data_IF_635698168569
#
_entry.id   IF_635698168569
#
_cell.length_a   1.000
_cell.length_b   1.000
_cell.length_c   1.000
_cell.angle_alpha   90.00
_cell.angle_beta   90.00
_cell.angle_gamma   90.00
#
_symmetry.space_group_name_H-M   'P 1'
#
loop_
_entity.id
_entity.type
_entity.pdbx_description
1 polymer ?
#
# COMPACT_ATOMS: atom_id res chain seq x y z
N UNK A 1 10.24 4.00 -34.07
CA UNK A 1 9.86 4.84 -34.77
C UNK A 1 8.20 4.68 -35.30
N UNK A 2 8.42 3.80 -36.61
CA UNK A 2 7.25 3.74 -37.58
C UNK A 2 7.00 2.65 -37.37
N UNK A 3 7.44 1.58 -36.32
CA UNK A 3 7.13 0.27 -35.52
C UNK A 3 5.98 0.64 -34.03
N UNK A 4 6.65 1.27 -33.62
CA UNK A 4 5.90 2.36 -32.74
C UNK A 4 4.54 2.81 -32.83
N UNK A 5 4.78 3.29 -33.40
CA UNK A 5 3.35 3.94 -34.37
C UNK A 5 2.74 3.45 -34.80
N UNK A 6 3.04 2.42 -35.38
CA UNK A 6 1.88 1.11 -36.16
C UNK A 6 1.48 0.24 -34.37
N UNK A 7 2.32 -0.24 -33.64
CA UNK A 7 1.81 -0.70 -32.60
C UNK A 7 0.94 0.18 -31.69
N UNK A 8 0.87 1.38 -31.42
CA UNK A 8 0.40 2.66 -31.19
C UNK A 8 -1.08 2.56 -31.44
N UNK A 9 -1.41 2.47 -32.93
CA UNK A 9 -2.14 2.37 -33.90
C UNK A 9 -2.97 1.08 -33.70
N UNK A 10 -2.48 0.28 -33.50
CA UNK A 10 -3.52 -1.10 -33.27
C UNK A 10 -3.91 -1.40 -32.20
N UNK A 11 -2.54 -0.96 -31.21
CA UNK A 11 -3.05 -0.95 -29.72
C UNK A 11 -4.16 0.04 -29.55
N UNK A 12 -4.52 0.85 -29.93
CA UNK A 12 -5.81 2.12 -29.87
C UNK A 12 -6.56 1.71 -30.33
N UNK A 13 -6.58 0.93 -31.15
CA UNK A 13 -7.70 0.32 -32.27
C UNK A 13 -8.41 -1.19 -31.24
N UNK A 14 -7.08 -1.63 -30.93
CA UNK A 14 -7.75 -3.12 -29.78
C UNK A 14 -8.52 -2.74 -28.68
N UNK A 15 -7.88 -1.35 -27.88
CA UNK A 15 -8.17 -0.95 -26.54
C UNK A 15 -9.73 -0.24 -26.81
N UNK A 16 -10.11 0.45 -28.30
CA UNK A 16 -11.19 0.58 -28.71
C UNK A 16 -12.56 -0.84 -29.07
N UNK A 17 -11.82 -1.30 -29.30
CA UNK A 17 -12.60 -2.72 -29.68
C UNK A 17 -12.86 -3.01 -28.24
N UNK A 18 -12.16 -3.73 -27.11
CA UNK A 18 -12.22 -4.11 -26.34
C UNK A 18 -13.25 -3.16 -24.82
N UNK A 19 -13.13 -1.80 -25.04
CA UNK A 19 -14.33 -0.57 -24.37
C UNK A 19 -15.53 -0.94 -24.88
N UNK A 20 -15.92 -1.39 -26.34
CA UNK A 20 -16.97 -1.33 -26.64
C UNK A 20 -17.63 -2.57 -26.29
N UNK A 21 -16.70 -4.04 -26.35
CA UNK A 21 -17.34 -4.95 -25.38
C UNK A 21 -17.76 -4.80 -24.18
N UNK A 22 -16.63 -4.32 -23.40
CA UNK A 22 -16.81 -4.25 -21.55
C UNK A 22 -17.98 -3.28 -21.52
N UNK A 23 -18.37 -2.04 -22.06
CA UNK A 23 -19.44 -1.31 -21.43
C UNK A 23 -20.16 -0.99 -22.03
N UNK A 24 -20.83 -1.68 -23.39
CA UNK A 24 -21.65 -1.86 -24.43
C UNK A 24 -22.49 -3.26 -24.33
N UNK A 25 -22.18 -4.26 -23.95
CA UNK A 25 -22.50 -5.70 -24.14
C UNK A 25 -22.92 -5.98 -22.57
N UNK A 26 -22.41 -4.91 -21.22
CA UNK A 26 -22.50 -5.38 -20.16
C UNK A 26 -23.83 -4.75 -19.56
N UNK A 27 -24.30 -5.45 -19.11
CA UNK A 27 -26.03 -4.96 -18.59
C UNK A 27 -25.67 -4.09 -17.16
N UNK A 28 -25.03 -4.53 -16.10
CA UNK A 28 -24.78 -4.27 -14.97
C UNK A 28 -24.52 -2.37 -15.23
N UNK A 29 -23.63 -2.01 -15.91
CA UNK A 29 -23.67 -0.64 -16.38
C UNK A 29 -25.10 -0.08 -16.68
N UNK A 30 -26.16 -0.39 -17.35
CA UNK A 30 -27.42 0.13 -17.00
C UNK A 30 -27.86 0.52 -16.03
N UNK A 31 -28.36 2.06 -15.70
CA UNK A 31 -29.29 2.31 -14.23
C UNK A 31 -31.02 1.42 -14.00
N UNK A 32 -31.29 1.24 -15.29
CA UNK A 32 -32.34 -0.26 -15.23
C UNK A 32 -31.74 -1.79 -14.50
N UNK A 33 -31.03 -1.91 -14.88
CA UNK A 33 -30.71 -3.43 -13.79
C UNK A 33 -30.55 -3.02 -12.58
N UNK A 34 -30.74 -3.72 -11.20
CA UNK A 34 -30.76 -3.52 -9.83
C UNK A 34 -29.09 -3.36 -9.65
N UNK A 35 -28.55 -2.12 -8.72
CA UNK A 35 -26.84 -2.25 -8.39
C UNK A 35 -26.28 -3.64 -7.71
N UNK A 36 -26.92 -4.42 -7.04
CA UNK A 36 -27.03 -5.83 -6.61
C UNK A 36 -26.27 -6.60 -7.18
N UNK A 37 -26.48 -6.69 -8.67
CA UNK A 37 -25.87 -7.41 -9.59
C UNK A 37 -24.60 -7.25 -9.69
N UNK A 38 -23.91 -6.27 -9.29
CA UNK A 38 -22.23 -6.33 -9.45
C UNK A 38 -21.92 -7.24 -8.57
N UNK A 39 -22.28 -7.54 -7.58
CA UNK A 39 -21.94 -8.69 -6.43
C UNK A 39 -22.51 -9.98 -6.88
N UNK A 40 -22.95 -10.15 -7.96
CA UNK A 40 -23.05 -11.94 -8.32
C UNK A 40 -22.73 -12.25 -9.66
N UNK A 41 -22.64 -10.71 -10.36
CA UNK A 41 -22.01 -10.89 -12.03
C UNK A 41 -19.90 -10.50 -11.96
N UNK A 42 -19.69 -11.38 -12.67
CA UNK A 42 -17.76 -10.92 -12.91
C UNK A 42 -18.07 -9.55 -13.72
N UNK A 43 -16.56 -9.52 -14.11
CA UNK A 43 -16.19 -8.18 -14.56
C UNK A 43 -16.57 -7.58 -16.03
N UNK A 44 -17.40 -8.59 -16.78
CA UNK A 44 -18.08 -8.66 -18.20
C UNK A 44 -19.75 -8.51 -17.89
N UNK A 45 -20.45 -8.82 -17.16
CA UNK A 45 -21.70 -8.57 -16.58
C UNK A 45 -22.61 -10.10 -16.75
N UNK A 46 -21.78 -11.37 -16.84
CA UNK A 46 -22.07 -12.42 -16.85
C UNK A 46 -21.88 -12.89 -15.10
N UNK A 47 -22.96 -13.83 -15.24
CA UNK A 47 -23.27 -14.32 -13.51
C UNK A 47 -21.84 -15.05 -13.28
N UNK A 48 -21.15 -15.01 -11.95
CA UNK A 48 -20.30 -16.00 -11.27
C UNK A 48 -20.06 -17.55 -11.52
N UNK A 49 -21.37 -17.60 -11.26
CA UNK A 49 -21.55 -19.23 -11.30
C UNK A 49 -22.26 -20.17 -12.65
N UNK A 50 -21.97 -19.26 -13.89
CA UNK A 50 -22.30 -19.73 -15.40
C UNK A 50 -20.89 -19.91 -15.20
N UNK A 51 -20.84 -20.94 -16.54
CA UNK A 51 -19.35 -22.31 -16.62
C UNK A 51 -18.74 -21.01 -17.51
N UNK A 52 -19.08 -20.22 -18.48
CA UNK A 52 -18.66 -19.42 -19.39
C UNK A 52 -18.22 -18.30 -18.79
N UNK A 53 -18.17 -17.79 -17.23
CA UNK A 53 -17.73 -16.58 -16.39
C UNK A 53 -16.16 -16.93 -16.44
N UNK A 54 -15.52 -15.53 -16.67
CA UNK A 54 -13.88 -15.63 -16.56
C UNK A 54 -13.85 -15.26 -15.03
N UNK A 55 -15.15 -15.50 -13.85
CA UNK A 55 -14.64 -15.35 -12.38
C UNK A 55 -13.94 -13.95 -11.97
N UNK A 56 -14.17 -13.18 -12.81
CA UNK A 56 -13.53 -12.32 -12.71
C UNK A 56 -14.10 -11.24 -11.12
N UNK A 57 -14.07 -10.98 -10.10
CA UNK A 57 -14.72 -10.51 -9.11
C UNK A 57 -14.21 -9.32 -8.74
N UNK A 58 -15.21 -8.26 -9.80
CA UNK A 58 -14.49 -6.49 -9.55
C UNK A 58 -15.33 -5.74 -9.32
N UNK A 59 -16.29 -5.77 -8.64
CA UNK A 59 -17.20 -4.83 -7.85
C UNK A 59 -17.21 -3.37 -7.77
N UNK A 60 -15.84 -2.82 -7.44
CA UNK A 60 -15.70 -1.62 -7.53
C UNK A 60 -15.29 -0.94 -8.39
N UNK A 61 -14.76 -1.62 -9.93
CA UNK A 61 -14.70 -1.16 -10.95
C UNK A 61 -15.65 -1.41 -11.71
N UNK A 62 -16.76 -2.36 -11.72
CA UNK A 62 -17.97 -2.52 -12.83
C UNK A 62 -18.52 -1.06 -12.06
N UNK A 63 -18.80 -0.95 -10.51
CA UNK A 63 -19.64 0.61 -10.25
C UNK A 63 -19.17 1.68 -10.72
N UNK A 64 -17.73 1.58 -10.68
CA UNK A 64 -16.91 3.16 -11.31
C UNK A 64 -17.80 3.21 -12.29
N UNK A 65 -17.63 2.16 -13.19
CA UNK A 65 -17.79 2.11 -14.91
C UNK A 65 -19.46 2.68 -15.03
N UNK A 66 -20.41 2.10 -13.98
CA UNK A 66 -21.47 2.42 -13.97
C UNK A 66 -22.37 4.15 -13.73
N UNK A 67 -21.23 4.36 -12.26
CA UNK A 67 -21.41 5.89 -12.15
C UNK A 67 -20.98 6.72 -13.50
N UNK A 68 -20.19 6.09 -14.03
CA UNK A 68 -19.94 6.90 -15.29
C UNK A 68 -20.72 6.99 -16.37
N UNK A 69 -21.18 5.69 -16.38
CA UNK A 69 -22.27 5.95 -17.92
C UNK A 69 -23.23 6.67 -17.27
N UNK A 70 -23.96 6.58 -15.92
CA UNK A 70 -24.87 7.19 -15.84
C UNK A 70 -24.55 8.78 -15.70
N UNK A 71 -23.24 9.43 -15.63
CA UNK A 71 -22.49 10.69 -15.94
C UNK A 71 -22.33 11.30 -17.15
N UNK A 72 -22.07 9.85 -18.21
CA UNK A 72 -21.13 10.89 -19.32
C UNK A 72 -21.90 9.43 -20.74
N UNK A 73 -22.84 9.21 -20.28
CA UNK A 73 -23.29 7.86 -21.20
C UNK A 73 -22.41 7.14 -21.68
N UNK A 74 -22.76 6.62 -22.95
CA UNK A 74 -21.40 5.81 -23.84
C UNK A 74 -20.39 6.84 -24.40
N UNK A 75 -20.05 8.45 -23.97
CA UNK A 75 -18.88 9.05 -24.74
C UNK A 75 -17.99 8.57 -24.01
N UNK A 76 -16.77 8.82 -25.16
CA UNK A 76 -15.46 8.21 -24.60
C UNK A 76 -14.93 9.02 -23.84
N UNK A 77 -14.61 10.58 -23.93
CA UNK A 77 -14.14 11.58 -23.54
C UNK A 77 -13.88 11.21 -21.57
N UNK A 78 -15.74 10.81 -21.36
CA UNK A 78 -15.91 10.79 -19.27
C UNK A 78 -14.96 9.29 -18.98
N UNK A 79 -14.85 8.75 -19.90
CA UNK A 79 -13.82 7.57 -19.20
C UNK A 79 -12.27 7.42 -19.27
N UNK A 80 -12.14 8.24 -20.42
CA UNK A 80 -10.37 8.90 -20.08
C UNK A 80 -10.32 9.99 -18.95
N UNK A 81 -11.30 10.78 -18.94
CA UNK A 81 -11.02 11.98 -17.93
C UNK A 81 -10.95 11.44 -16.46
N UNK A 82 -11.34 10.07 -16.31
CA UNK A 82 -11.28 9.44 -14.92
C UNK A 82 -10.15 8.69 -14.80
N UNK A 83 -9.55 7.99 -16.01
CA UNK A 83 -8.63 7.27 -15.99
C UNK A 83 -7.27 8.46 -15.41
N UNK A 84 -7.38 9.55 -16.25
CA UNK A 84 -5.86 10.38 -16.21
C UNK A 84 -6.50 10.99 -14.72
N UNK A 85 -7.36 10.94 -14.51
CA UNK A 85 -7.51 11.98 -12.48
C UNK A 85 -7.00 10.51 -11.94
N UNK A 86 -7.07 9.42 -11.94
CA UNK A 86 -6.90 8.12 -11.12
C UNK A 86 -5.51 8.31 -11.45
N UNK A 87 -4.81 8.51 -12.61
CA UNK A 87 -3.13 7.93 -12.77
C UNK A 87 -2.58 9.66 -12.31
N UNK A 88 -2.90 10.68 -12.57
CA UNK A 88 -2.52 11.49 -11.14
C UNK A 88 -2.67 11.53 -9.89
N UNK A 89 -3.35 11.05 -9.43
CA UNK A 89 -3.71 10.18 -7.76
C UNK A 89 -2.75 9.30 -7.44
N UNK A 90 -2.51 8.51 -8.46
CA UNK A 90 -1.56 7.46 -8.48
C UNK A 90 0.10 7.99 -8.32
N UNK A 91 0.18 8.67 -9.38
CA UNK A 91 1.23 9.92 -9.71
C UNK A 91 1.73 10.26 -8.08
N UNK A 92 1.03 11.40 -7.21
CA UNK A 92 1.07 11.95 -6.38
C UNK A 92 1.21 10.73 -5.25
N UNK A 93 0.52 9.89 -5.24
CA UNK A 93 0.91 8.61 -3.91
C UNK A 93 1.94 8.02 -3.88
N UNK A 94 3.14 7.93 -5.30
CA UNK A 94 4.04 7.23 -5.23
C UNK A 94 5.03 8.45 -4.83
N UNK A 95 4.92 9.68 -5.34
CA UNK A 95 5.71 10.66 -5.00
C UNK A 95 5.63 10.85 -3.03
N UNK A 96 4.36 10.68 -2.83
CA UNK A 96 4.17 10.96 -1.23
C UNK A 96 4.84 9.91 -0.54
N UNK A 97 5.00 8.54 -0.78
CA UNK A 97 5.69 7.23 -0.75
C UNK A 97 7.23 7.73 -1.12
N UNK A 98 7.75 8.00 -2.52
CA UNK A 98 9.37 8.15 -2.36
C UNK A 98 9.60 9.93 -1.33
N UNK A 99 8.51 10.63 -0.86
CA UNK A 99 9.21 11.47 0.00
C UNK A 99 9.34 10.87 1.42
N UNK A 100 8.60 9.82 1.32
CA UNK A 100 8.68 9.00 3.13
C UNK A 100 10.03 8.23 3.06
N UNK A 101 10.41 8.05 2.33
CA UNK A 101 11.72 7.06 1.86
C UNK A 101 12.94 7.79 2.06
N UNK A 102 12.96 8.73 0.75
CA UNK A 102 14.06 9.00 0.53
C UNK A 102 14.25 10.45 0.93
N UNK A 103 13.38 11.14 1.89
CA UNK A 103 13.27 12.59 2.14
C UNK A 103 13.04 13.53 1.41
N UNK A 104 12.86 14.61 2.15
CA UNK A 104 12.81 15.94 1.29
C UNK A 104 13.91 16.40 0.60
N UNK A 105 13.35 16.07 -0.75
CA UNK A 105 14.74 16.41 -1.52
C UNK A 105 13.96 16.02 -3.15
N UNK A 106 14.61 16.91 -4.27
CA UNK A 106 14.34 16.94 -5.81
C UNK A 106 14.12 15.54 -5.86
N UNK A 107 14.49 14.45 -5.58
CA UNK A 107 15.25 13.02 -5.99
C UNK A 107 13.18 12.23 -5.73
N UNK A 108 12.45 12.47 -5.02
CA UNK A 108 11.29 12.38 -4.44
C UNK A 108 10.01 13.04 -5.75
N UNK A 109 10.21 13.88 -6.23
CA UNK A 109 9.75 14.81 -7.48
C UNK A 109 10.25 13.63 -8.77
N UNK A 110 11.55 13.89 -8.59
CA UNK A 110 11.85 12.76 -9.96
C UNK A 110 10.99 11.63 -9.72
N UNK A 111 11.36 11.16 -8.92
CA UNK A 111 10.60 9.62 -8.71
C UNK A 111 9.49 9.52 -9.71
N UNK A 112 8.13 10.25 -9.11
CA UNK A 112 6.93 10.77 -9.31
C UNK A 112 6.95 11.08 -11.09
N UNK A 113 7.74 11.93 -10.75
CA UNK A 113 7.69 12.38 -13.08
C UNK A 113 8.62 11.26 -13.51
N UNK A 114 9.21 10.93 -13.22
CA UNK A 114 9.24 9.15 -14.24
C UNK A 114 8.17 8.47 -14.32
N UNK A 115 7.43 8.21 -13.07
CA UNK A 115 6.35 7.39 -12.80
C UNK A 115 5.42 7.59 -13.71
N UNK A 116 5.07 9.19 -13.72
CA UNK A 116 4.30 9.83 -14.76
C UNK A 116 4.56 10.27 -15.99
N UNK A 117 5.60 10.10 -16.55
CA UNK A 117 5.88 9.60 -18.14
C UNK A 117 6.46 8.28 -18.65
N UNK A 118 6.32 7.10 -17.65
CA UNK A 118 6.48 5.92 -17.78
C UNK A 118 5.65 5.23 -18.91
N UNK A 119 6.04 4.59 -20.29
CA UNK A 119 5.35 4.39 -21.31
C UNK A 119 4.35 2.92 -20.92
N UNK A 120 4.70 2.70 -19.77
CA UNK A 120 3.76 0.94 -19.64
C UNK A 120 2.33 1.58 -18.79
N UNK A 121 2.39 3.07 -18.37
CA UNK A 121 1.32 3.43 -17.71
C UNK A 121 0.37 4.20 -18.92
N UNK A 122 0.84 4.71 -19.96
CA UNK A 122 0.41 4.60 -20.74
C UNK A 122 -0.89 4.20 -21.59
N UNK A 123 -0.37 2.50 -21.44
CA UNK A 123 -1.15 1.40 -22.25
C UNK A 123 -2.56 1.04 -20.93
N UNK A 124 -2.26 1.53 -19.63
CA UNK A 124 -3.59 1.49 -19.18
C UNK A 124 -4.12 2.52 -18.77
N UNK A 125 -3.91 3.36 -19.26
CA UNK A 125 -4.78 4.69 -18.64
C UNK A 125 -5.20 4.91 -20.31
N UNK A 126 -4.64 4.62 -21.38
CA UNK A 126 -5.19 4.84 -22.78
C UNK A 126 -6.74 3.61 -23.08
N UNK A 127 -6.03 2.50 -22.14
CA UNK A 127 -7.13 1.41 -22.20
C UNK A 127 -8.38 1.75 -20.94
N UNK A 128 -9.52 2.09 -21.42
CA UNK A 128 -10.28 2.29 -20.19
C UNK A 128 -10.73 0.68 -19.42
N UNK A 129 -10.17 0.10 -20.13
CA UNK A 129 -10.36 -1.29 -19.15
C UNK A 129 -8.92 -1.49 -18.08
N UNK A 130 -8.01 -0.63 -18.53
CA UNK A 130 -7.31 -0.63 -17.44
C UNK A 130 -7.86 0.67 -16.50
N UNK A 131 -8.43 0.59 -16.17
CA UNK A 131 -9.29 1.29 -15.16
C UNK A 131 -8.86 0.63 -13.59
N UNK A 132 -9.26 -0.88 -13.85
CA UNK A 132 -9.02 -2.22 -13.02
C UNK A 132 -8.00 -2.13 -11.55
N UNK A 133 -6.69 -1.86 -13.00
CA UNK A 133 -5.29 -1.77 -12.68
C UNK A 133 -5.00 -0.61 -11.82
N UNK A 134 -5.38 0.51 -12.33
CA UNK A 134 -4.98 2.09 -11.94
C UNK A 134 -5.89 2.41 -10.61
N UNK A 135 -7.07 1.98 -10.58
CA UNK A 135 -7.66 2.39 -9.29
C UNK A 135 -7.19 0.88 -8.23
N UNK A 136 -6.81 -0.44 -8.37
CA UNK A 136 -6.17 -1.27 -7.42
C UNK A 136 -4.83 -0.25 -7.10
N UNK A 137 -4.09 0.39 -7.82
CA UNK A 137 -2.57 0.46 -7.38
C UNK A 137 -2.87 1.52 -6.64
N UNK A 138 -3.85 2.83 -6.83
CA UNK A 138 -4.28 3.83 -6.11
C UNK A 138 -4.71 3.17 -4.32
N UNK A 139 -5.43 2.34 -4.42
CA UNK A 139 -5.53 1.95 -2.89
C UNK A 139 -4.56 1.25 -2.62
N UNK A 140 -3.71 0.19 -3.10
CA UNK A 140 -2.39 -0.69 -2.74
C UNK A 140 -1.26 0.44 -2.14
N UNK A 141 -1.46 2.00 -2.94
CA UNK A 141 -0.23 2.80 -2.36
C UNK A 141 -0.78 3.59 -1.33
N UNK A 142 -1.87 3.59 -1.17
CA UNK A 142 -3.05 4.83 0.07
C UNK A 142 -2.71 3.34 1.26
N UNK A 143 -3.04 2.26 1.00
CA UNK A 143 -2.96 1.22 1.83
C UNK A 143 -1.61 1.11 2.67
N UNK A 144 -0.45 1.14 1.71
CA UNK A 144 0.95 1.39 2.41
C UNK A 144 1.35 2.51 2.95
N UNK A 145 1.00 3.69 2.62
CA UNK A 145 1.32 4.86 3.16
C UNK A 145 0.27 5.02 4.29
N UNK A 146 -0.67 4.26 4.51
CA UNK A 146 -1.30 4.05 6.24
C UNK A 146 -0.59 3.33 6.91
N UNK A 147 -0.17 2.72 6.55
CA UNK A 147 0.76 1.49 6.97
C UNK A 147 2.36 2.35 7.43
N UNK A 148 3.24 2.60 6.60
CA UNK A 148 4.08 3.28 7.25
C UNK A 148 4.24 4.24 7.90
N UNK A 149 2.57 5.20 8.19
CA UNK A 149 2.32 5.77 9.24
C UNK A 149 1.75 5.24 10.56
N UNK A 150 1.35 4.15 10.37
CA UNK A 150 0.99 3.20 11.50
C UNK A 150 2.61 2.55 12.26
N UNK A 151 3.32 2.66 11.41
CA UNK A 151 4.15 1.70 12.13
C UNK A 151 5.57 3.14 13.05
N UNK A 152 5.33 4.12 11.76
CA UNK A 152 5.55 5.21 12.91
C UNK A 152 5.59 5.79 14.16
N UNK A 153 3.95 5.60 14.01
CA UNK A 153 3.19 6.04 15.35
C UNK A 153 3.36 5.12 16.52
N UNK A 154 3.49 3.63 16.03
CA UNK A 154 3.95 2.57 16.82
C UNK A 154 5.63 2.72 17.04
N UNK A 155 6.80 3.28 17.07
CA UNK A 155 7.24 3.34 17.35
C UNK A 155 7.86 4.82 18.27
N UNK A 156 7.24 5.67 17.80
CA UNK A 156 6.90 7.04 18.66
C UNK A 156 6.24 6.45 19.90
N UNK A 157 5.28 5.51 20.24
CA UNK A 157 4.25 5.20 21.58
C UNK A 157 5.39 4.56 22.26
N UNK A 158 6.39 3.27 21.84
CA UNK A 158 7.64 2.09 22.47
C UNK A 158 8.27 3.80 22.84
N UNK A 159 8.63 4.65 22.56
CA UNK A 159 9.30 5.36 22.87
C UNK A 159 9.22 6.27 23.92
N UNK A 160 7.71 6.41 24.25
CA UNK A 160 6.94 7.33 24.82
C UNK A 160 6.40 6.32 26.36
N UNK A 161 6.27 5.06 26.18
CA UNK A 161 6.37 4.37 27.31
C UNK A 161 7.80 3.96 27.44
N UNK A 162 8.81 4.10 27.07
CA UNK A 162 9.96 4.07 27.66
C UNK A 162 10.68 5.34 28.42
N UNK A 163 9.53 6.38 28.28
CA UNK A 163 10.04 7.56 28.86
C UNK A 163 8.42 7.61 29.74
N UNK A 164 8.30 6.72 30.33
CA UNK A 164 6.78 6.63 31.31
C UNK A 164 5.87 8.47 31.25
N UNK A 165 5.73 8.43 30.17
CA UNK A 165 4.90 9.87 29.50
C UNK A 165 3.76 9.16 28.87
N UNK A 166 2.31 9.07 29.97
CA UNK A 166 1.10 8.10 29.81
C UNK A 166 0.26 8.81 28.93
N UNK A 167 0.91 8.92 27.22
CA UNK A 167 -0.07 9.74 26.55
C UNK A 167 -1.42 8.78 26.05
N UNK A 168 -2.46 8.34 26.45
CA UNK A 168 -3.72 8.07 26.21
C UNK A 168 -4.35 8.02 24.76
N UNK A 169 -4.41 9.00 23.87
CA UNK A 169 -5.00 9.65 22.78
C UNK A 169 -3.69 9.19 21.66
N UNK A 170 -2.85 8.85 21.67
CA UNK A 170 -2.43 7.86 20.83
C UNK A 170 -2.13 6.50 20.65
N UNK A 171 -3.10 5.97 21.20
CA UNK A 171 -3.35 4.62 21.08
C UNK A 171 -4.83 4.54 19.82
N UNK A 172 -5.55 5.50 20.16
CA UNK A 172 -7.03 5.51 18.81
C UNK A 172 -6.20 5.80 17.74
N UNK A 173 -5.29 6.75 17.77
CA UNK A 173 -4.73 7.17 16.29
C UNK A 173 -4.48 5.87 15.66
N UNK A 174 -3.52 5.05 16.05
CA UNK A 174 -2.58 4.55 15.45
C UNK A 174 -3.39 2.64 15.36
N UNK A 175 -4.42 2.44 15.72
CA UNK A 175 -5.48 1.43 15.68
C UNK A 175 -6.43 2.47 14.26
N UNK A 176 -6.80 3.87 14.00
CA UNK A 176 -7.31 4.41 12.78
C UNK A 176 -6.59 4.12 12.14
N UNK A 177 -4.74 4.29 11.87
CA UNK A 177 -4.25 4.36 10.75
C UNK A 177 -4.03 2.66 9.93
N UNK A 178 -4.21 1.78 11.27
CA UNK A 178 -4.28 0.12 10.75
C UNK A 178 -5.46 -0.18 10.44
N UNK A 179 -6.40 0.34 10.65
CA UNK A 179 -7.92 0.00 10.13
C UNK A 179 -8.06 0.63 9.02
N UNK A 180 -7.58 1.59 8.83
CA UNK A 180 -7.29 2.80 7.33
C UNK A 180 -6.42 1.65 6.28
N UNK A 181 -5.76 1.19 6.91
CA UNK A 181 -4.59 0.60 5.84
C UNK A 181 -5.21 -0.80 5.47
N UNK A 182 -5.76 -1.68 6.48
CA UNK A 182 -6.53 -2.98 5.71
C UNK A 182 -8.26 -2.27 5.28
N UNK A 183 -8.65 -1.29 5.53
CA UNK A 183 -10.01 -1.02 4.59
C UNK A 183 -9.45 -0.42 3.31
N UNK A 184 -7.92 0.25 2.86
CA UNK A 184 -7.52 0.39 1.52
C UNK A 184 -7.16 -1.07 1.03
N UNK A 185 -7.02 -2.22 1.74
CA UNK A 185 -6.15 -3.68 1.19
C UNK A 185 -7.49 -4.01 0.67
N UNK A 186 -8.82 -3.71 1.47
CA UNK A 186 -9.97 -4.55 0.82
C UNK A 186 -10.28 -3.98 -0.32
N UNK A 187 -10.47 -2.37 -0.27
CA UNK A 187 -10.36 -1.64 -1.60
C UNK A 187 -10.14 -1.94 -2.56
N UNK A 188 -8.49 -1.87 -2.54
CA UNK A 188 -7.68 -2.31 -3.64
C UNK A 188 -8.24 -3.92 -4.06
N UNK A 189 -8.35 -5.03 -3.36
CA UNK A 189 -9.02 -6.30 -3.67
C UNK A 189 -10.41 -6.33 -4.20
N UNK A 190 -11.01 -5.20 -4.12
CA UNK A 190 -12.12 -5.35 -5.00
C UNK A 190 -12.01 -4.65 -6.16
N UNK A 191 -11.05 -3.82 -6.52
CA UNK A 191 -10.14 -3.25 -7.90
C UNK A 191 -10.26 -4.33 -8.61
N UNK A 192 -8.84 -4.93 -7.95
CA UNK A 192 -8.14 -6.41 -8.43
C UNK A 192 -7.77 -7.59 -7.56
N UNK A 193 -8.14 -8.54 -7.87
CA UNK A 193 -7.69 -9.46 -7.20
C UNK A 193 -6.25 -9.43 -6.59
N UNK A 194 -5.27 -8.96 -7.49
CA UNK A 194 -3.93 -9.03 -7.50
C UNK A 194 -3.15 -7.61 -6.04
N UNK A 195 -4.39 -6.87 -5.57
CA UNK A 195 -4.46 -6.19 -4.48
C UNK A 195 -4.07 -6.76 -3.06
N UNK A 196 -4.65 -8.40 -3.21
CA UNK A 196 -3.79 -8.64 -1.62
C UNK A 196 -2.72 -9.06 -1.41
N UNK A 197 -1.89 -8.86 -2.39
CA UNK A 197 -0.24 -8.26 -2.62
C UNK A 197 0.05 -7.30 -1.64
N UNK A 198 -0.67 -6.54 -1.00
CA UNK A 198 -0.33 -5.70 -0.72
C UNK A 198 -0.06 -5.32 0.83
N UNK A 199 -0.55 -6.97 1.82
CA UNK A 199 -0.90 -7.46 2.99
C UNK A 199 0.81 -7.88 3.30
N UNK A 200 1.15 -8.55 2.22
CA UNK A 200 2.39 -9.24 1.81
C UNK A 200 3.76 -8.30 2.21
N UNK A 201 3.32 -7.18 1.02
CA UNK A 201 4.15 -6.08 0.88
C UNK A 201 4.61 -5.05 2.31
N UNK A 202 3.55 -5.10 3.25
CA UNK A 202 3.53 -4.61 4.38
C UNK A 202 4.35 -5.03 5.47
N UNK A 203 3.70 -6.59 5.42
CA UNK A 203 4.58 -7.65 6.41
C UNK A 203 5.74 -7.36 5.97
N UNK A 204 6.18 -7.40 4.78
CA UNK A 204 7.90 -7.77 4.46
C UNK A 204 8.51 -6.18 4.79
N UNK A 205 7.79 -4.84 4.67
CA UNK A 205 8.13 -3.89 5.00
C UNK A 205 8.43 -3.51 6.71
N UNK A 206 7.51 -4.23 7.49
CA UNK A 206 7.61 -4.72 8.82
C UNK A 206 8.73 -5.59 9.27
N UNK A 207 9.00 -6.48 8.87
CA UNK A 207 9.75 -7.22 9.29
C UNK A 207 11.44 -6.69 9.10
N UNK A 208 11.75 -6.46 7.90
CA UNK A 208 13.28 -5.43 7.00
C UNK A 208 13.38 -4.28 7.84
N UNK A 209 12.31 -2.95 8.11
CA UNK A 209 12.35 -1.80 8.24
C UNK A 209 12.32 -1.87 10.12
N UNK A 210 11.48 -2.37 10.62
CA UNK A 210 11.24 -2.22 11.92
C UNK A 210 11.53 -3.31 12.71
N UNK A 211 12.26 -4.69 12.56
CA UNK A 211 12.48 -5.71 13.03
C UNK A 211 14.30 -5.37 12.90
N UNK A 212 14.38 -5.19 11.80
CA UNK A 212 16.14 -4.63 11.35
C UNK A 212 17.06 -6.41 10.69
N UNK A 213 15.96 -7.16 11.11
CA UNK A 213 16.71 -8.48 10.42
C UNK A 213 17.50 -8.54 9.38
N UNK A 214 18.60 -9.27 9.27
CA UNK A 214 19.40 -9.16 8.01
C UNK A 214 18.53 -10.68 7.45
N UNK A 215 18.28 -10.40 5.94
CA UNK A 215 17.77 -11.23 5.21
C UNK A 215 18.15 -12.61 6.17
N UNK A 216 19.45 -13.56 5.73
CA UNK A 216 19.70 -14.62 6.65
C UNK A 216 18.75 -15.36 8.01
N UNK A 217 18.62 -14.16 8.85
CA UNK A 217 17.74 -14.31 9.90
C UNK A 217 16.27 -14.60 10.22
N UNK A 218 15.80 -13.97 9.23
CA UNK A 218 14.39 -13.99 8.66
C UNK A 218 14.09 -15.35 7.81
N UNK A 219 14.98 -15.97 6.72
CA UNK A 219 14.98 -17.26 6.24
C UNK A 219 15.13 -18.16 6.86
N UNK A 220 15.99 -18.23 8.55
CA UNK A 220 16.14 -19.24 9.27
C UNK A 220 14.82 -19.03 10.04
N UNK A 221 14.49 -18.69 10.94
CA UNK A 221 13.11 -18.24 11.46
C UNK A 221 11.66 -18.84 10.03
N UNK A 222 11.95 -18.68 9.32
CA UNK A 222 10.87 -18.95 8.39
C UNK A 222 11.10 -20.74 8.09
N UNK A 223 12.06 -21.11 8.05
CA UNK A 223 12.82 -22.36 7.74
C UNK A 223 12.65 -23.58 9.06
N UNK A 224 11.87 -22.73 10.24
CA UNK A 224 11.67 -23.70 11.62
C UNK A 224 12.81 -24.26 11.96
N UNK A 225 14.27 -23.80 11.44
CA UNK A 225 15.68 -24.14 12.15
C UNK A 225 15.66 -23.75 13.15
N UNK A 226 15.61 -23.94 14.36
CA UNK A 226 16.18 -23.35 15.35
C UNK A 226 17.09 -22.91 14.75
N UNK A 227 17.66 -21.48 15.18
CA UNK A 227 19.19 -21.31 15.74
C UNK A 227 19.19 -20.92 17.37
N UNK A 228 20.28 -22.32 17.51
CA UNK A 228 20.62 -22.04 18.66
C UNK A 228 21.37 -20.51 18.47
N UNK A 229 21.03 -19.59 18.67
CA UNK A 229 21.85 -18.17 18.72
C UNK A 229 21.49 -18.00 20.31
N UNK A 230 23.14 -18.50 20.70
CA UNK A 230 24.15 -17.66 21.32
C UNK A 230 23.92 -16.34 21.46
N UNK A 231 23.29 -15.59 22.51
CA UNK A 231 23.00 -14.38 22.88
C UNK A 231 21.67 -13.77 21.43
N UNK A 232 20.85 -14.02 21.29
CA UNK A 232 19.60 -12.83 20.60
C UNK A 232 18.79 -12.47 21.93
N UNK A 233 19.57 -11.62 22.90
CA UNK A 233 18.94 -10.56 23.52
C UNK A 233 17.91 -10.23 22.45
N UNK A 234 16.22 -10.08 23.10
CA UNK A 234 15.54 -9.12 22.31
C UNK A 234 16.35 -7.53 22.24
N UNK A 235 16.18 -6.80 21.61
CA UNK A 235 17.22 -5.31 21.58
C UNK A 235 16.18 -4.91 22.63
N UNK A 236 17.18 -4.72 23.92
CA UNK A 236 16.93 -4.36 25.20
C UNK A 236 17.90 -2.91 24.37
N UNK A 237 17.29 -1.63 24.64
CA UNK A 237 17.98 -0.79 24.00
C UNK A 237 18.97 -0.40 25.82
N UNK A 238 20.23 -0.65 25.64
CA UNK A 238 20.96 -0.58 26.46
C UNK A 238 21.38 0.51 26.93
N UNK A 239 20.40 0.67 28.48
CA UNK A 239 21.16 1.70 29.27
C UNK A 239 20.84 1.02 30.52
N UNK A 240 22.34 0.74 30.87
CA UNK A 240 22.78 -0.21 31.94
C UNK A 240 22.44 1.49 33.41
N UNK A 241 21.23 1.02 34.45
CA UNK A 241 20.75 2.03 35.49
C UNK A 241 22.51 2.13 35.76
N UNK A 242 23.27 3.33 36.26
CA UNK A 242 24.59 3.79 37.07
C UNK A 242 23.69 3.11 38.22
N UNK A 243 24.39 2.16 38.81
CA UNK A 243 24.53 1.66 40.25
C UNK A 243 24.73 3.17 41.34
N UNK A 244 24.52 3.36 42.13
CA UNK A 244 24.96 4.29 43.04
C UNK A 244 26.46 3.94 43.25
N UNK A 245 27.36 4.50 42.90
CA UNK A 245 28.90 4.56 43.57
C UNK A 245 28.41 4.83 45.33
N UNK A 246 28.42 3.94 46.18
CA UNK A 246 29.21 4.00 47.13
C UNK A 246 30.04 3.41 47.26
N UNK A 247 31.75 4.46 48.27
CA UNK A 247 32.66 4.55 48.45
C UNK A 247 32.91 3.30 49.69
N UNK A 248 32.90 2.35 49.92
CA UNK A 248 33.27 1.62 51.24
C UNK A 248 34.29 0.24 50.81
N UNK A 249 35.91 1.19 50.84
CA UNK A 249 36.82 0.10 51.59
C UNK A 249 38.25 0.34 51.57
N UNK A 250 38.34 1.27 52.80
CA UNK A 250 39.96 0.71 53.43
C UNK A 250 41.42 0.46 53.00
N UNK A 251 42.21 1.48 52.69
CA UNK A 251 43.43 1.26 54.09
C UNK A 251 44.17 2.33 54.45
N UNK A 252 44.21 2.98 55.31
CA UNK A 252 45.70 3.24 55.75
C UNK A 252 45.66 4.37 57.10
N UNK A 253 45.83 3.49 58.10
CA UNK A 253 46.24 4.02 59.34
C UNK A 253 47.65 5.37 59.38
N UNK A 254 47.01 6.33 60.06
CA UNK A 254 48.46 7.04 60.98
C UNK A 254 47.22 7.93 61.79
N UNK A 255 47.95 7.95 63.04
CA UNK A 255 47.68 8.71 63.82
C UNK A 255 47.45 10.22 63.85
N UNK A 256 46.93 11.29 64.30
CA UNK A 256 47.43 12.48 65.49
C UNK A 256 46.21 13.10 66.21
N UNK A 257 46.11 13.39 67.22
CA UNK A 257 45.16 13.82 68.35
C UNK A 257 44.83 15.42 67.88
N UNK A 258 43.60 15.96 68.87
CA UNK A 258 42.88 16.78 68.76
C UNK A 258 43.23 18.08 69.54
N UNK A 259 43.14 19.23 68.71
CA UNK A 259 42.44 20.43 69.44
C UNK A 259 41.61 20.97 68.98
#
# INVERSE_FOLDING_TARGET
VLCDHLQSTRLMFFFFCFLSRAIKTNQDLLPETPWTNILYDDFWGTLLTHSGSHKSFRPLCTLSFRLNYTLHGLRPWGYHLLNIVLHGLVTAMVTALSHSLLGRGLWSLLAGLLFASHPAHTEAVAGVVGRADVGAALFFLLSLLCYVRHCGLRGDKWRAFQRRTCGGSSATRCWGWMLGSLWCAAASMLWKEQGVTVLAVSAVYDLFVFQKLRVRQALLLLLGKDCTVGNVSPCRCGFTPGAPASPTFNNISTHVHPV
#
